data_IF_280724396602
#
_entry.id   IF_280724396602
#
_cell.length_a   1.000
_cell.length_b   1.000
_cell.length_c   1.000
_cell.angle_alpha   90.00
_cell.angle_beta   90.00
_cell.angle_gamma   90.00
#
_symmetry.space_group_name_H-M   'P 1'
#
loop_
_entity.id
_entity.type
_entity.pdbx_description
1 polymer ?
#
# COMPACT_ATOMS: atom_id res chain seq x y z
N UNK A 1 -21.44 -1.91 -3.25
CA UNK A 1 -22.89 -2.23 -2.15
C UNK A 1 -23.96 -1.56 -2.80
N UNK A 2 -25.10 -2.06 -2.90
CA UNK A 2 -26.10 -0.70 -3.15
C UNK A 2 -26.90 -0.48 -1.60
N UNK A 3 -27.02 0.86 -1.95
CA UNK A 3 -28.12 1.52 -0.98
C UNK A 3 -29.05 1.43 -1.28
N UNK A 4 -30.04 0.63 -0.63
CA UNK A 4 -31.81 0.16 -0.64
C UNK A 4 -32.32 0.76 0.30
N UNK A 5 -34.25 1.54 -0.01
CA UNK A 5 -34.66 2.22 0.81
C UNK A 5 -35.66 1.38 1.04
N UNK A 6 -36.50 1.17 2.55
CA UNK A 6 -37.63 0.60 2.54
C UNK A 6 -38.64 0.65 1.93
N UNK A 7 -39.71 -0.25 1.22
CA UNK A 7 -40.70 0.22 0.42
C UNK A 7 -41.66 1.00 1.50
N UNK A 8 -42.60 2.21 1.23
CA UNK A 8 -43.08 3.30 2.12
C UNK A 8 -42.58 4.17 3.19
N UNK A 9 -41.10 4.30 2.86
CA UNK A 9 -40.44 5.51 3.65
C UNK A 9 -40.83 6.61 3.20
N UNK A 10 -41.16 8.01 4.02
CA UNK A 10 -41.39 9.22 3.25
C UNK A 10 -40.19 9.78 2.96
N UNK A 11 -40.27 10.15 0.91
CA UNK A 11 -39.52 11.03 0.36
C UNK A 11 -38.66 11.79 1.18
N UNK A 12 -39.16 12.47 1.97
CA UNK A 12 -38.39 13.53 2.79
C UNK A 12 -37.05 12.82 3.55
N UNK A 13 -37.10 11.64 4.11
CA UNK A 13 -36.58 10.79 5.14
C UNK A 13 -35.20 10.26 3.62
N UNK A 14 -35.95 9.52 2.52
CA UNK A 14 -35.15 9.22 1.14
C UNK A 14 -33.96 10.12 0.85
N UNK A 15 -34.19 11.49 0.76
CA UNK A 15 -33.39 12.83 0.14
C UNK A 15 -32.69 13.26 1.25
N UNK A 16 -32.97 12.76 2.51
CA UNK A 16 -32.18 13.41 3.90
C UNK A 16 -31.14 12.53 3.81
N UNK A 17 -31.38 11.66 3.41
CA UNK A 17 -30.25 10.74 3.47
C UNK A 17 -29.35 10.33 2.50
N UNK A 18 -29.75 10.78 1.17
CA UNK A 18 -28.80 10.40 -0.46
C UNK A 18 -28.03 11.76 -0.05
N UNK A 19 -29.08 13.24 0.91
CA UNK A 19 -27.83 14.11 0.56
C UNK A 19 -26.78 14.21 1.85
N UNK A 20 -26.87 13.72 2.71
CA UNK A 20 -25.65 13.51 3.57
C UNK A 20 -24.95 12.58 3.23
N UNK A 21 -25.09 11.48 2.48
CA UNK A 21 -23.96 10.78 1.75
C UNK A 21 -23.17 11.63 0.73
N UNK A 22 -24.21 12.14 0.05
CA UNK A 22 -23.06 12.95 -0.76
C UNK A 22 -22.06 13.86 -0.44
N UNK A 23 -22.76 14.17 0.76
CA UNK A 23 -21.56 15.60 2.08
C UNK A 23 -21.32 14.65 2.61
N UNK A 24 -21.17 13.65 2.76
CA UNK A 24 -19.63 12.77 3.40
C UNK A 24 -18.86 12.27 2.01
N UNK A 25 -19.31 12.10 1.25
CA UNK A 25 -18.35 11.71 -0.20
C UNK A 25 -17.55 13.20 -0.55
N UNK A 26 -18.12 14.12 -0.59
CA UNK A 26 -17.82 15.22 -1.30
C UNK A 26 -16.33 15.53 -0.03
N UNK A 27 -16.52 15.08 1.44
CA UNK A 27 -15.85 16.01 2.18
C UNK A 27 -14.57 14.90 2.00
N UNK A 28 -14.70 13.54 1.80
CA UNK A 28 -13.51 12.79 2.02
C UNK A 28 -13.08 13.13 0.12
N UNK A 29 -13.16 12.95 -0.87
CA UNK A 29 -12.67 13.19 -2.35
C UNK A 29 -12.50 14.89 -2.21
N UNK A 30 -12.59 15.34 -1.43
CA UNK A 30 -12.65 17.00 -1.41
C UNK A 30 -11.55 17.42 0.15
N UNK A 31 -10.69 16.01 0.52
CA UNK A 31 -10.49 16.38 2.17
C UNK A 31 -9.31 17.88 2.05
N UNK A 32 -8.72 18.46 1.05
CA UNK A 32 -7.84 19.10 1.42
C UNK A 32 -8.48 20.42 1.34
N UNK A 33 -9.72 20.80 0.58
CA UNK A 33 -10.68 21.65 1.04
C UNK A 33 -11.59 21.71 2.45
N UNK A 34 -11.63 20.92 2.63
CA UNK A 34 -12.49 20.82 4.20
C UNK A 34 -11.40 20.07 5.29
N UNK A 35 -10.28 20.61 5.24
CA UNK A 35 -8.93 20.06 5.79
C UNK A 35 -8.99 18.46 6.75
N UNK A 36 -9.41 17.75 6.40
CA UNK A 36 -9.45 16.57 7.06
C UNK A 36 -8.59 15.58 6.82
N UNK A 37 -7.24 16.02 7.44
CA UNK A 37 -6.13 15.17 7.43
C UNK A 37 -5.82 13.81 7.61
N UNK A 38 -6.96 13.19 8.23
CA UNK A 38 -7.21 12.04 8.72
C UNK A 38 -7.21 11.04 7.55
N UNK A 39 -7.57 12.18 6.26
CA UNK A 39 -7.25 10.56 5.02
C UNK A 39 -5.77 10.91 4.48
N UNK A 40 -5.08 11.42 5.36
CA UNK A 40 -3.63 10.83 4.91
C UNK A 40 -3.42 9.50 5.28
N UNK A 41 -4.33 8.60 5.87
CA UNK A 41 -4.19 7.35 6.18
C UNK A 41 -5.37 6.48 6.01
N UNK A 42 -6.35 6.55 5.26
CA UNK A 42 -7.70 6.10 4.92
C UNK A 42 -8.51 6.35 6.17
N UNK A 43 -8.94 8.04 5.80
CA UNK A 43 -10.28 7.97 7.45
C UNK A 43 -9.65 7.65 8.78
N UNK A 44 -8.23 8.08 9.02
CA UNK A 44 -7.87 8.11 10.11
C UNK A 44 -8.74 8.98 10.90
N UNK A 45 -8.74 9.41 12.04
CA UNK A 45 -9.42 10.29 13.30
C UNK A 45 -8.44 11.55 12.77
N UNK A 46 -7.63 11.69 13.12
CA UNK A 46 -6.29 13.02 13.51
C UNK A 46 -6.56 13.94 14.06
N UNK A 47 -6.60 12.95 14.91
CA UNK A 47 -7.91 14.04 16.85
C UNK A 47 -6.48 14.44 18.00
N UNK A 48 -6.23 15.43 18.08
CA UNK A 48 -5.73 15.75 19.53
C UNK A 48 -5.72 14.92 20.33
N UNK A 49 -4.44 14.04 21.20
CA UNK A 49 -4.38 13.43 21.90
C UNK A 49 -4.31 12.12 21.37
N UNK A 50 -4.53 11.77 20.20
CA UNK A 50 -4.54 10.28 19.91
C UNK A 50 -3.17 10.81 18.98
N UNK A 51 -3.47 11.34 16.94
CA UNK A 51 -2.47 11.73 16.54
C UNK A 51 -1.63 12.17 16.92
N UNK A 52 -1.82 13.38 17.47
CA UNK A 52 -1.23 14.88 17.36
C UNK A 52 -1.43 15.34 18.69
N UNK A 53 -0.03 16.04 19.81
CA UNK A 53 -0.40 17.04 20.78
C UNK A 53 -0.22 18.57 20.23
N UNK A 54 -0.53 19.09 20.66
CA UNK A 54 -0.31 20.91 20.65
C UNK A 54 0.76 20.95 21.33
N UNK A 55 2.22 21.74 20.88
CA UNK A 55 2.98 22.10 21.51
C UNK A 55 2.94 23.43 21.73
N UNK A 56 2.91 24.23 22.77
CA UNK A 56 3.19 25.25 23.24
C UNK A 56 4.37 26.68 22.88
N UNK A 57 5.46 26.06 22.96
CA UNK A 57 6.51 26.20 22.74
C UNK A 57 7.15 26.32 21.55
N UNK A 58 6.77 25.51 20.71
CA UNK A 58 6.76 25.49 18.91
C UNK A 58 5.63 26.33 18.26
N UNK A 59 4.52 26.26 18.70
CA UNK A 59 3.49 26.96 18.04
C UNK A 59 3.23 25.61 17.60
N UNK A 60 3.73 24.50 17.28
CA UNK A 60 3.32 23.17 16.31
C UNK A 60 2.75 22.05 16.72
N UNK A 61 2.61 21.21 15.80
CA UNK A 61 1.84 19.83 16.01
C UNK A 61 2.99 18.81 16.47
N UNK A 62 2.71 18.25 17.61
CA UNK A 62 4.12 16.81 17.69
C UNK A 62 3.29 15.72 17.68
N UNK A 63 3.71 14.11 17.66
CA UNK A 63 3.17 13.08 17.47
C UNK A 63 2.80 12.92 19.36
N UNK A 64 1.98 12.11 19.42
CA UNK A 64 1.24 11.65 21.14
C UNK A 64 2.66 10.40 21.20
N UNK A 65 3.11 10.65 22.14
CA UNK A 65 3.85 9.50 22.97
C UNK A 65 3.73 8.09 22.51
N UNK A 66 4.12 7.08 22.47
CA UNK A 66 3.57 5.75 22.07
C UNK A 66 3.23 4.79 23.92
N UNK A 67 3.56 5.40 25.01
CA UNK A 67 3.54 5.39 26.41
C UNK A 67 1.62 5.94 26.97
N UNK A 68 1.15 6.85 25.79
CA UNK A 68 0.14 6.92 26.06
C UNK A 68 -1.15 6.41 25.58
N UNK A 69 -0.25 5.64 24.37
CA UNK A 69 -1.38 4.40 23.45
C UNK A 69 -1.13 2.88 24.51
N UNK A 70 -0.98 2.82 25.76
CA UNK A 70 -1.10 1.51 26.60
C UNK A 70 -2.50 1.78 27.61
N UNK A 71 -2.98 2.38 27.64
CA UNK A 71 -4.60 2.38 28.24
C UNK A 71 -4.86 0.73 27.63
N UNK A 72 -5.56 -0.10 28.32
CA UNK A 72 -6.10 -1.32 28.51
C UNK A 72 -6.37 -1.64 27.60
N UNK A 73 -7.41 -0.65 26.42
CA UNK A 73 -8.31 -0.96 25.51
C UNK A 73 -7.43 0.12 24.44
N UNK A 74 -6.07 0.17 23.87
CA UNK A 74 -5.68 1.17 22.90
C UNK A 74 -6.00 0.17 21.56
N UNK A 75 -6.78 0.89 20.48
CA UNK A 75 -6.63 -0.13 19.60
C UNK A 75 -4.82 0.03 19.04
N UNK A 76 -4.36 -1.37 18.74
CA UNK A 76 -3.46 -1.60 17.78
C UNK A 76 -2.34 -0.12 17.32
N UNK A 77 -1.05 -0.34 17.79
CA UNK A 77 0.07 1.00 17.29
C UNK A 77 0.04 0.31 15.82
N UNK A 78 0.26 1.66 15.56
CA UNK A 78 0.59 1.82 13.69
C UNK A 78 1.07 0.56 12.89
N UNK A 79 -0.25 -0.20 12.36
CA UNK A 79 0.15 -1.60 12.05
C UNK A 79 0.95 -0.52 10.57
N UNK A 80 1.72 -0.92 10.34
CA UNK A 80 2.99 -0.34 9.16
C UNK A 80 2.22 -0.55 8.00
N UNK A 81 1.52 -1.19 7.38
CA UNK A 81 0.65 -1.79 6.11
C UNK A 81 -0.78 -2.62 6.31
N UNK A 82 -1.45 -1.28 7.01
CA UNK A 82 -2.86 -1.26 7.33
C UNK A 82 -3.19 -0.69 5.59
N UNK A 83 -3.08 -1.87 4.44
CA UNK A 83 -4.15 -1.75 3.84
C UNK A 83 -5.51 -2.06 4.22
N UNK A 84 -6.59 -1.38 5.05
CA UNK A 84 -7.19 -1.46 5.68
C UNK A 84 -8.12 -2.16 4.29
N UNK A 85 -9.00 -3.35 4.49
CA UNK A 85 -9.85 -3.89 3.58
C UNK A 85 -11.35 -2.76 3.03
N UNK A 86 -11.26 -1.86 3.30
CA UNK A 86 -12.31 -0.64 3.45
C UNK A 86 -12.45 0.57 2.23
N UNK A 87 -11.16 0.11 1.98
CA UNK A 87 -10.66 1.73 0.61
C UNK A 87 -10.08 1.03 -0.50
N UNK A 88 -10.66 1.48 -1.86
CA UNK A 88 -10.14 0.75 -3.12
C UNK A 88 -8.50 1.96 -3.34
N UNK A 89 -7.52 1.14 -3.92
CA UNK A 89 -5.96 1.35 -3.80
C UNK A 89 -6.25 3.02 -4.62
N UNK A 90 -6.76 2.84 -5.94
CA UNK A 90 -6.76 4.26 -6.31
C UNK A 90 -7.54 5.39 -5.66
N UNK A 91 -8.33 4.86 -4.53
CA UNK A 91 -8.07 6.19 -3.58
C UNK A 91 -7.18 7.17 -2.72
N UNK A 92 -6.26 5.91 -2.33
CA UNK A 92 -5.19 6.14 -1.25
C UNK A 92 -4.11 6.92 -2.25
N UNK A 93 -4.06 6.25 -3.32
CA UNK A 93 -2.51 6.95 -4.27
C UNK A 93 -3.13 8.28 -4.71
N UNK A 94 -4.21 8.82 -4.97
CA UNK A 94 -4.32 10.17 -5.09
C UNK A 94 -4.25 10.91 -3.98
N UNK A 95 -4.15 10.35 -2.90
CA UNK A 95 -4.20 11.59 -1.46
C UNK A 95 -2.44 11.38 -1.70
N UNK A 96 -2.15 10.37 -1.81
CA UNK A 96 -0.39 9.94 -1.52
C UNK A 96 -0.04 10.95 -2.80
N UNK A 97 -0.31 10.99 -3.73
CA UNK A 97 0.28 12.01 -4.64
C UNK A 97 0.20 13.43 -4.66
N UNK A 98 -1.10 13.94 -3.84
CA UNK A 98 -1.42 15.38 -3.08
C UNK A 98 -0.39 14.96 -2.45
N UNK A 99 0.20 14.46 -1.42
CA UNK A 99 0.60 14.79 -0.11
C UNK A 99 2.20 14.98 -0.95
N UNK A 100 2.56 14.17 -1.86
CA UNK A 100 3.97 13.46 -2.27
C UNK A 100 4.33 15.12 -2.48
N UNK A 101 3.62 16.14 -2.72
CA UNK A 101 4.03 17.58 -3.23
C UNK A 101 4.42 18.64 -2.21
N UNK A 102 4.16 17.81 -0.79
CA UNK A 102 4.02 19.03 -0.03
C UNK A 102 5.50 18.49 0.58
N UNK A 103 6.39 17.51 0.36
CA UNK A 103 7.43 17.10 1.09
C UNK A 103 8.65 18.03 0.38
N UNK A 104 8.31 18.66 -0.53
CA UNK A 104 9.82 19.70 -1.71
C UNK A 104 8.76 21.11 -1.78
N UNK A 105 7.48 21.17 -0.87
CA UNK A 105 7.38 22.88 -0.57
C UNK A 105 8.13 23.37 0.23
N UNK A 106 8.03 25.12 0.19
CA UNK A 106 8.10 25.84 1.33
C UNK A 106 7.90 25.28 2.26
N UNK A 107 8.62 24.27 3.61
CA UNK A 107 7.25 24.58 4.91
C UNK A 107 6.83 25.77 5.53
N UNK A 108 7.13 27.01 5.17
CA UNK A 108 6.55 28.29 5.26
C UNK A 108 4.87 28.58 4.59
N UNK A 109 4.95 27.37 3.48
CA UNK A 109 3.82 27.67 2.70
C UNK A 109 2.71 26.03 3.36
N UNK A 110 3.24 25.53 3.82
CA UNK A 110 2.17 24.66 4.23
C UNK A 110 1.46 25.15 6.06
N UNK A 111 0.67 24.19 6.15
CA UNK A 111 -0.15 24.76 7.42
C UNK A 111 0.13 23.79 8.60
N UNK A 112 -0.21 23.72 9.52
CA UNK A 112 0.47 23.21 10.70
C UNK A 112 0.64 21.70 11.10
N UNK A 113 -0.91 21.38 9.95
CA UNK A 113 -1.07 19.97 9.60
C UNK A 113 -0.55 19.21 9.04
N UNK A 114 0.13 19.52 7.67
CA UNK A 114 0.62 19.57 6.58
C UNK A 114 2.24 19.04 7.24
N UNK A 115 2.77 20.28 7.96
CA UNK A 115 3.91 20.21 8.16
C UNK A 115 4.15 19.11 9.41
N UNK A 116 3.40 18.99 10.05
CA UNK A 116 3.04 17.83 11.45
C UNK A 116 3.03 16.46 10.55
N UNK A 117 2.19 15.94 9.32
CA UNK A 117 2.77 15.12 8.35
C UNK A 117 3.84 14.50 7.50
N UNK A 118 4.22 15.72 6.82
CA UNK A 118 5.84 15.52 6.35
C UNK A 118 6.56 15.42 7.39
N UNK A 119 6.67 16.13 8.44
CA UNK A 119 7.72 15.27 9.94
C UNK A 119 7.85 14.03 10.26
N UNK A 120 6.73 13.52 9.50
CA UNK A 120 6.42 11.42 9.68
C UNK A 120 7.44 11.14 9.20
N UNK A 121 8.50 10.44 9.38
CA UNK A 121 9.62 9.52 8.70
C UNK A 121 8.70 8.80 7.62
N UNK A 122 7.79 8.06 8.94
CA UNK A 122 7.05 6.48 7.76
C UNK A 122 6.18 6.87 7.13
N UNK A 123 5.69 8.11 7.27
CA UNK A 123 4.36 8.34 6.52
C UNK A 123 5.39 8.67 5.03
N UNK A 124 5.99 9.34 5.16
CA UNK A 124 7.35 9.64 3.68
C UNK A 124 7.53 8.27 3.27
N UNK A 125 8.33 7.51 3.61
CA UNK A 125 8.19 5.96 3.34
C UNK A 125 7.33 5.33 2.53
N UNK A 126 6.12 5.41 3.43
CA UNK A 126 4.63 4.59 3.41
C UNK A 126 4.17 5.22 1.55
N UNK A 127 4.52 6.60 1.67
CA UNK A 127 3.91 7.39 0.02
C UNK A 127 4.83 6.77 -0.75
N UNK A 128 6.34 6.89 -0.57
CA UNK A 128 6.51 6.18 -1.36
C UNK A 128 6.59 4.85 -2.03
N UNK A 129 6.57 4.02 -1.40
CA UNK A 129 6.54 2.48 -1.49
C UNK A 129 4.94 2.57 -2.22
N UNK A 130 4.21 2.99 -1.72
CA UNK A 130 2.56 2.93 -1.92
C UNK A 130 2.69 3.25 -3.37
N UNK A 131 3.09 4.19 -4.08
CA UNK A 131 3.28 4.95 -5.72
C UNK A 131 3.61 3.92 -6.33
N UNK A 132 5.43 3.14 -5.38
CA UNK A 132 5.94 2.30 -6.10
C UNK A 132 4.88 0.90 -6.52
N UNK A 133 4.49 0.53 -5.37
CA UNK A 133 3.91 -0.58 -5.87
C UNK A 133 2.60 -0.29 -6.61
N UNK A 134 1.84 0.62 -6.73
CA UNK A 134 0.82 1.00 -7.62
C UNK A 134 1.13 1.33 -8.90
N UNK A 135 2.27 1.76 -9.16
CA UNK A 135 2.59 2.13 -10.47
C UNK A 135 3.06 0.98 -11.27
N UNK A 136 3.49 -0.01 -10.28
CA UNK A 136 4.40 -1.05 -10.90
C UNK A 136 3.16 -2.39 -10.36
N UNK A 137 1.63 -2.34 -10.67
CA UNK A 137 0.91 -3.16 -10.95
C UNK A 137 0.91 -4.39 -11.89
N UNK A 138 1.51 -3.07 -13.30
CA UNK A 138 1.43 -3.75 -14.68
C UNK A 138 2.62 -4.69 -14.65
N UNK A 139 3.69 -4.34 -14.02
CA UNK A 139 4.88 -5.34 -13.85
C UNK A 139 4.80 -6.68 -13.17
N UNK A 140 4.18 -6.80 -12.10
CA UNK A 140 3.90 -7.67 -11.32
C UNK A 140 2.67 -8.92 -11.79
N UNK A 141 3.89 -9.79 -12.21
CA UNK A 141 3.12 -11.21 -12.65
C UNK A 141 3.18 -11.78 -11.50
N UNK A 142 1.86 -11.99 -11.02
CA UNK A 142 1.55 -12.91 -10.06
C UNK A 142 2.04 -14.23 -10.44
N UNK A 143 2.28 -15.24 -9.40
CA UNK A 143 2.63 -16.63 -9.62
C UNK A 143 1.36 -17.09 -9.89
N UNK A 144 1.10 -18.22 -10.79
CA UNK A 144 -0.30 -18.65 -10.77
C UNK A 144 -0.20 -20.51 -10.47
N UNK A 145 0.85 -20.25 -10.47
CA UNK A 145 1.06 -21.98 -9.43
C UNK A 145 1.03 -22.01 -8.54
N UNK A 146 0.15 -22.28 -8.15
CA UNK A 146 -1.00 -22.69 -6.67
C UNK A 146 -1.02 -24.15 -6.12
N UNK A 147 -0.03 -24.68 -7.20
CA UNK A 147 -0.23 -26.20 -6.46
C UNK A 147 0.73 -26.91 -5.56
N UNK A 148 0.66 -28.05 -4.95
CA UNK A 148 2.04 -28.69 -4.49
C UNK A 148 3.00 -28.44 -5.06
N UNK A 149 4.16 -28.66 -4.33
CA UNK A 149 5.63 -28.75 -5.16
C UNK A 149 5.76 -30.11 -5.61
N UNK A 150 6.33 -30.36 -6.81
CA UNK A 150 6.82 -31.59 -6.87
C UNK A 150 8.16 -32.27 -6.22
N UNK A 151 8.41 -33.50 -6.53
CA UNK A 151 9.36 -34.18 -5.44
C UNK A 151 10.74 -33.61 -6.42
N UNK A 152 10.81 -33.01 -7.53
CA UNK A 152 11.45 -32.35 -8.86
C UNK A 152 11.83 -30.88 -8.04
N UNK A 153 10.53 -29.93 -7.92
CA UNK A 153 10.67 -28.83 -7.45
C UNK A 153 11.60 -29.01 -6.12
N UNK A 154 10.96 -29.31 -4.87
CA UNK A 154 11.70 -29.75 -3.74
C UNK A 154 12.83 -29.69 -4.28
N UNK A 155 13.79 -30.88 -4.96
CA UNK A 155 15.39 -30.78 -4.92
C UNK A 155 15.79 -29.98 -5.79
N UNK A 156 15.40 -29.31 -6.35
CA UNK A 156 15.88 -28.38 -8.13
C UNK A 156 15.92 -26.80 -7.93
N UNK A 157 14.60 -26.31 -6.88
CA UNK A 157 14.09 -24.94 -6.47
C UNK A 157 15.24 -24.08 -5.88
N UNK A 158 15.67 -25.08 -4.66
CA UNK A 158 16.86 -24.59 -3.83
C UNK A 158 18.08 -23.72 -4.23
N UNK A 159 18.42 -24.57 -5.59
CA UNK A 159 19.48 -24.19 -6.09
C UNK A 159 19.14 -23.05 -7.42
N UNK A 160 18.07 -23.27 -7.87
CA UNK A 160 17.60 -22.45 -9.09
C UNK A 160 17.40 -20.95 -8.16
N UNK A 161 16.64 -20.58 -7.50
CA UNK A 161 16.82 -19.74 -6.58
C UNK A 161 17.85 -19.08 -6.34
N UNK A 162 19.32 -19.76 -5.73
CA UNK A 162 20.17 -19.29 -5.61
C UNK A 162 20.89 -18.31 -6.33
N UNK A 163 20.73 -19.39 -7.81
CA UNK A 163 21.61 -18.81 -8.89
C UNK A 163 20.83 -17.18 -9.41
N UNK A 164 19.61 -17.53 -9.10
CA UNK A 164 18.73 -16.33 -9.54
C UNK A 164 19.11 -14.95 -8.66
N UNK A 165 18.76 -15.61 -7.46
CA UNK A 165 19.61 -14.50 -6.13
C UNK A 165 20.62 -13.59 -6.93
N UNK A 166 21.86 -14.37 -6.76
CA UNK A 166 23.08 -14.55 -7.62
C UNK A 166 23.07 -13.47 -8.76
N UNK A 167 22.75 -13.40 -9.92
CA UNK A 167 22.55 -12.88 -11.21
C UNK A 167 21.75 -11.72 -10.77
N UNK A 168 20.89 -11.77 -10.37
CA UNK A 168 19.58 -10.27 -9.97
C UNK A 168 20.35 -9.34 -8.89
N UNK A 169 21.08 -9.83 -7.75
CA UNK A 169 21.60 -9.00 -7.28
C UNK A 169 22.70 -8.00 -7.90
N UNK A 170 24.01 -9.20 -8.89
CA UNK A 170 24.80 -8.75 -9.21
C UNK A 170 24.37 -7.91 -10.34
N UNK A 171 23.76 -7.76 -11.09
CA UNK A 171 22.85 -6.98 -11.78
C UNK A 171 22.57 -5.59 -11.54
N UNK A 172 21.60 -5.92 -10.32
CA UNK A 172 20.87 -4.33 -9.98
C UNK A 172 21.79 -3.56 -9.18
N UNK A 173 23.56 -4.12 -8.54
CA UNK A 173 24.42 -3.46 -8.03
C UNK A 173 25.34 -3.16 -8.77
N UNK A 174 25.24 -3.68 -10.33
CA UNK A 174 26.37 -3.04 -10.90
C UNK A 174 27.60 -3.84 -11.42
N UNK A 175 27.46 -5.30 -10.99
CA UNK A 175 28.77 -6.14 -11.17
C UNK A 175 28.55 -6.80 -12.54
N UNK A 176 27.34 -7.09 -12.66
CA UNK A 176 26.84 -7.32 -14.18
C UNK A 176 26.52 -6.47 -15.07
N UNK A 177 26.61 -6.59 -16.35
CA UNK A 177 25.34 -5.66 -17.01
C UNK A 177 24.43 -6.26 -18.04
N UNK A 178 23.01 -5.67 -17.58
CA UNK A 178 21.95 -6.58 -17.97
C UNK A 178 22.24 -7.44 -18.63
N UNK A 179 22.99 -7.70 -20.22
CA UNK A 179 23.31 -8.50 -20.93
C UNK A 179 23.15 -10.12 -20.40
N UNK A 180 23.74 -10.07 -18.81
CA UNK A 180 23.97 -11.18 -18.25
C UNK A 180 22.81 -11.96 -17.85
N UNK A 181 21.35 -11.23 -18.18
CA UNK A 181 20.21 -12.14 -17.95
C UNK A 181 19.92 -13.18 -19.02
N UNK A 182 21.06 -13.50 -20.18
CA UNK A 182 20.29 -14.00 -21.14
C UNK A 182 21.37 -15.12 -20.83
N UNK A 183 23.04 -15.00 -20.15
CA UNK A 183 23.44 -16.21 -19.28
C UNK A 183 22.84 -16.83 -18.18
N UNK A 184 22.41 -15.84 -17.46
CA UNK A 184 21.38 -16.33 -16.45
C UNK A 184 20.02 -17.27 -16.75
N UNK A 185 19.12 -17.20 -17.71
CA UNK A 185 18.52 -17.62 -18.12
C UNK A 185 18.68 -19.24 -18.75
N UNK A 186 20.06 -19.31 -19.60
CA UNK A 186 20.62 -20.57 -20.05
C UNK A 186 21.46 -21.17 -18.78
N UNK A 187 21.84 -20.83 -18.25
CA UNK A 187 22.17 -21.96 -16.61
C UNK A 187 21.00 -22.39 -16.21
N UNK A 188 19.87 -21.23 -15.69
CA UNK A 188 18.99 -22.01 -15.32
C UNK A 188 17.74 -23.11 -15.85
N UNK A 189 17.90 -22.73 -17.01
CA UNK A 189 17.89 -24.22 -18.01
C UNK A 189 18.43 -25.23 -17.63
N UNK A 190 20.30 -24.83 -17.85
CA UNK A 190 20.78 -26.47 -17.78
C UNK A 190 20.48 -26.64 -16.33
N UNK A 191 20.14 -26.26 -14.92
CA UNK A 191 20.22 -26.45 -13.23
C UNK A 191 19.33 -27.05 -13.17
N UNK A 192 18.25 -27.63 -14.54
CA UNK A 192 17.16 -28.16 -13.93
C UNK A 192 15.86 -27.48 -14.32
N UNK A 193 15.87 -26.29 -14.39
CA UNK A 193 14.44 -25.30 -14.75
C UNK A 193 13.54 -25.54 -15.76
N UNK A 194 14.01 -26.26 -16.94
CA UNK A 194 13.16 -26.78 -17.87
C UNK A 194 12.21 -27.70 -17.33
N UNK A 195 12.83 -28.41 -16.60
CA UNK A 195 11.87 -29.66 -15.28
C UNK A 195 10.83 -28.62 -14.99
N UNK A 196 11.56 -28.26 -13.88
CA UNK A 196 10.49 -27.12 -12.83
C UNK A 196 9.10 -26.14 -14.02
N UNK A 197 9.94 -26.02 -15.02
CA UNK A 197 8.65 -25.42 -16.22
C UNK A 197 7.60 -26.69 -16.43
N UNK A 198 8.29 -27.52 -16.91
CA UNK A 198 7.40 -29.14 -17.49
C UNK A 198 6.33 -29.03 -16.45
N UNK A 199 6.45 -29.75 -15.10
CA UNK A 199 5.74 -29.41 -13.97
C UNK A 199 4.58 -28.48 -14.01
N UNK A 200 5.29 -27.38 -13.57
CA UNK A 200 4.07 -26.35 -14.02
C UNK A 200 2.98 -25.89 -15.20
N UNK A 201 3.71 -26.51 -15.97
CA UNK A 201 3.01 -26.28 -17.56
C UNK A 201 1.59 -27.63 -17.35
N UNK A 202 2.46 -29.04 -16.83
CA UNK A 202 1.43 -30.23 -16.77
C UNK A 202 0.18 -29.96 -15.85
N UNK A 203 0.45 -29.04 -14.29
CA UNK A 203 -0.32 -28.49 -13.57
C UNK A 203 -1.07 -27.72 -13.99
N UNK A 204 -0.70 -26.65 -14.77
CA UNK A 204 -1.47 -25.62 -15.53
C UNK A 204 -3.06 -25.76 -16.19
N UNK A 205 -2.19 -27.04 -17.41
CA UNK A 205 -3.20 -27.86 -18.11
C UNK A 205 -4.39 -28.17 -17.08
N UNK A 206 -3.86 -29.00 -15.95
CA UNK A 206 -5.15 -29.71 -15.36
C UNK A 206 -6.23 -28.69 -14.66
N UNK A 207 -5.94 -27.69 -14.75
CA UNK A 207 -6.74 -26.24 -13.88
C UNK A 207 -7.77 -26.07 -15.01
N UNK A 208 -7.22 -25.76 -16.17
CA UNK A 208 -8.14 -25.10 -17.34
C UNK A 208 -8.91 -26.12 -17.71
N UNK A 209 -10.18 -26.85 -17.06
CA UNK A 209 -11.33 -27.55 -17.42
C UNK A 209 -12.60 -26.56 -17.59
#
# INVERSE_FOLDING_TARGET
MATVFRKGLDPKKIEAAIRHLNWSIDLHVNWLKYEQYGEHRNSATFVEGYDWEWDSSTCELKPVPPTVQQTKYAPRGPDPFGFPGNCYPDYQIDIDREMSKWYTQDPQKLNKAQRFLVSLLWRRVEISVYQLVYNSGNFALADEFLGAPTERMIKLLPDLRKLEQQYFTEIVIGKRPLEAFHEFVQEWWNRGGKQVTEDVNVWYKSQRR
#
